data_IF_803920734374
#
_entry.id   IF_803920734374
#
_cell.length_a   1.000
_cell.length_b   1.000
_cell.length_c   1.000
_cell.angle_alpha   90.00
_cell.angle_beta   90.00
_cell.angle_gamma   90.00
#
_symmetry.space_group_name_H-M   'P 1'
#
loop_
_entity.id
_entity.type
_entity.pdbx_description
1 polymer ?
#
# COMPACT_ATOMS: atom_id res chain seq x y z
N UNK A 1 15.91 -0.94 -1.33
CA UNK A 1 15.26 -0.39 0.09
C UNK A 1 13.73 -0.51 -0.86
N UNK A 2 12.75 -0.88 -0.39
CA UNK A 2 11.27 -0.74 -0.97
C UNK A 2 11.24 0.54 -0.10
N UNK A 3 10.54 1.09 -1.17
CA UNK A 3 9.41 2.62 -0.83
C UNK A 3 7.62 2.68 -0.77
N UNK A 4 7.43 1.61 -1.15
CA UNK A 4 5.94 1.22 -0.44
C UNK A 4 5.76 1.43 0.48
N UNK A 5 4.34 0.84 0.62
CA UNK A 5 4.41 1.12 2.88
C UNK A 5 4.70 0.13 3.71
N UNK A 6 4.83 -1.25 2.56
CA UNK A 6 5.45 -1.95 3.16
C UNK A 6 6.87 -2.41 3.88
N UNK A 7 7.65 -1.50 3.07
CA UNK A 7 9.30 -0.94 3.45
C UNK A 7 9.73 -2.60 2.92
N UNK A 8 9.27 -3.34 2.55
CA UNK A 8 9.69 -4.38 1.98
C UNK A 8 11.51 -4.56 1.66
N UNK A 9 12.53 -4.98 1.52
CA UNK A 9 13.22 -4.95 0.94
C UNK A 9 13.45 -5.16 -0.46
N UNK A 10 13.71 -4.59 -1.48
CA UNK A 10 13.25 -4.50 -2.73
C UNK A 10 14.47 -5.31 -3.36
N UNK A 11 15.72 -5.74 -3.13
CA UNK A 11 16.77 -6.40 -3.26
C UNK A 11 16.31 -8.02 -2.83
N UNK A 12 15.76 -8.59 -1.78
CA UNK A 12 14.97 -9.54 -1.75
C UNK A 12 14.18 -10.48 -2.98
N UNK A 13 13.61 -9.59 -3.60
CA UNK A 13 12.27 -9.82 -4.27
C UNK A 13 13.25 -10.67 -5.90
N UNK A 14 14.88 -10.24 -5.74
CA UNK A 14 15.73 -11.23 -7.06
C UNK A 14 16.62 -11.91 -6.87
N UNK A 15 16.72 -12.03 -5.47
CA UNK A 15 18.10 -12.44 -5.07
C UNK A 15 17.61 -14.00 -5.76
N UNK A 16 16.00 -14.75 -6.13
CA UNK A 16 16.18 -15.79 -6.95
C UNK A 16 14.56 -15.53 -7.68
N UNK A 17 14.94 -15.17 -8.74
CA UNK A 17 13.66 -15.08 -9.66
C UNK A 17 13.39 -15.92 -10.83
N UNK A 18 13.35 -17.07 -10.12
CA UNK A 18 12.86 -18.61 -10.77
C UNK A 18 11.72 -18.63 -11.12
N UNK A 19 11.20 -19.06 -12.28
CA UNK A 19 9.90 -19.14 -12.95
C UNK A 19 9.00 -17.96 -12.90
N UNK A 20 10.04 -16.26 -12.96
CA UNK A 20 9.13 -15.29 -12.74
C UNK A 20 8.78 -14.56 -14.31
N UNK A 21 7.95 -14.80 -14.70
CA UNK A 21 7.59 -14.31 -16.20
C UNK A 21 7.12 -12.79 -16.15
N UNK A 22 6.54 -12.18 -15.13
CA UNK A 22 5.90 -11.31 -14.78
C UNK A 22 6.78 -10.00 -14.08
N UNK A 23 6.83 -8.55 -14.07
CA UNK A 23 6.93 -7.56 -13.18
C UNK A 23 5.78 -6.89 -13.30
N UNK A 24 4.92 -6.75 -11.87
CA UNK A 24 4.13 -5.46 -11.75
C UNK A 24 4.65 -4.76 -11.35
N UNK A 25 4.74 -3.45 -11.72
CA UNK A 25 4.79 -1.83 -11.32
C UNK A 25 3.56 -1.50 -10.56
N UNK A 26 3.20 -1.70 -9.21
CA UNK A 26 2.13 -1.10 -8.72
C UNK A 26 2.58 1.01 -8.65
N UNK A 27 1.69 1.66 -9.35
CA UNK A 27 1.53 2.64 -9.86
C UNK A 27 -0.08 3.03 -9.39
N UNK A 28 -0.79 2.16 -8.54
CA UNK A 28 -2.09 2.33 -8.24
C UNK A 28 -2.88 3.37 -7.50
N UNK A 29 -1.83 3.29 -6.47
CA UNK A 29 -2.00 4.34 -5.30
C UNK A 29 -3.73 4.50 -4.57
N UNK A 30 -4.44 3.13 -4.43
CA UNK A 30 -5.58 3.12 -4.39
C UNK A 30 -6.33 3.48 -2.91
N UNK A 31 -5.15 3.72 -1.84
CA UNK A 31 -5.45 4.12 -0.23
C UNK A 31 -6.07 5.92 -0.34
N UNK A 32 -7.46 6.13 0.25
CA UNK A 32 -7.99 7.22 0.22
C UNK A 32 -6.78 8.47 0.72
N UNK A 33 -6.91 9.70 0.07
CA UNK A 33 -5.99 10.91 0.86
C UNK A 33 -4.58 10.57 0.17
N UNK A 34 -4.21 9.79 -0.47
CA UNK A 34 -3.09 9.78 -0.86
C UNK A 34 -2.83 10.15 -2.70
N UNK A 35 -2.23 10.76 -2.83
CA UNK A 35 -1.65 11.14 -4.72
C UNK A 35 -0.15 11.73 -4.39
N UNK A 36 0.90 10.83 -3.60
CA UNK A 36 2.55 10.95 -3.96
C UNK A 36 2.82 9.86 -4.69
N UNK A 37 2.56 9.22 -5.59
CA UNK A 37 2.99 7.43 -6.45
C UNK A 37 2.46 8.85 -7.79
N UNK A 38 0.72 8.91 -7.52
CA UNK A 38 0.47 9.69 -8.96
C UNK A 38 1.68 11.05 -9.11
N UNK A 39 1.97 12.12 -8.24
CA UNK A 39 2.76 12.83 -8.38
C UNK A 39 3.88 12.47 -9.24
N UNK A 40 4.49 11.34 -8.40
CA UNK A 40 5.93 11.03 -8.79
C UNK A 40 5.97 10.44 -10.36
N UNK A 41 5.10 9.33 -10.61
CA UNK A 41 4.96 9.05 -11.65
C UNK A 41 4.92 10.29 -12.82
N UNK A 42 3.95 11.14 -12.41
CA UNK A 42 3.33 12.49 -13.16
C UNK A 42 5.08 13.01 -14.07
N UNK A 43 5.67 13.52 -12.65
CA UNK A 43 7.14 14.01 -12.79
C UNK A 43 8.27 13.05 -13.20
N UNK A 44 8.20 11.84 -12.82
CA UNK A 44 9.36 10.96 -13.29
C UNK A 44 8.88 10.01 -14.52
N UNK A 45 8.15 10.09 -15.00
CA UNK A 45 7.58 8.93 -15.72
C UNK A 45 8.99 8.54 -16.56
N UNK A 46 9.78 8.80 -17.08
CA UNK A 46 10.74 8.95 -17.70
C UNK A 46 11.87 7.60 -17.12
N UNK A 47 12.20 8.05 -16.07
CA UNK A 47 12.75 7.65 -14.68
C UNK A 47 12.46 6.18 -14.04
N UNK A 48 10.44 5.91 -14.27
CA UNK A 48 10.05 4.85 -14.32
C UNK A 48 9.99 3.73 -14.90
N UNK A 49 10.40 4.47 -16.45
CA UNK A 49 10.51 3.69 -17.57
C UNK A 49 11.39 2.31 -17.72
N UNK A 50 12.58 3.73 -17.31
CA UNK A 50 14.08 2.89 -16.95
C UNK A 50 14.14 2.00 -15.59
N UNK A 51 13.70 2.50 -14.98
CA UNK A 51 13.16 1.95 -13.69
C UNK A 51 12.78 0.04 -13.87
N UNK A 52 11.59 0.53 -14.70
CA UNK A 52 10.81 -0.92 -15.24
C UNK A 52 11.89 -1.76 -16.00
N UNK A 53 12.74 -1.41 -17.00
CA UNK A 53 13.34 -2.04 -17.96
C UNK A 53 14.78 -2.30 -17.37
N UNK A 54 15.07 -1.96 -15.68
CA UNK A 54 16.28 -2.49 -15.05
C UNK A 54 15.77 -3.32 -14.08
N UNK A 55 14.14 -3.55 -13.57
CA UNK A 55 13.73 -4.48 -13.06
C UNK A 55 13.03 -5.27 -13.30
N UNK A 56 12.72 -5.49 -15.07
CA UNK A 56 12.56 -6.46 -16.04
C UNK A 56 13.90 -7.72 -16.15
N UNK A 57 15.07 -6.85 -16.40
CA UNK A 57 16.57 -7.51 -16.44
C UNK A 57 16.93 -8.03 -15.27
N UNK A 58 16.66 -7.52 -14.09
CA UNK A 58 16.87 -8.43 -12.72
C UNK A 58 15.98 -9.35 -12.41
N UNK A 59 15.10 -9.24 -12.87
CA UNK A 59 13.61 -10.46 -12.57
C UNK A 59 13.92 -11.67 -13.83
N UNK A 60 14.85 -11.41 -15.18
CA UNK A 60 14.85 -12.14 -15.88
C UNK A 60 13.39 -12.16 -16.79
N UNK A 61 12.06 -11.63 -16.53
CA UNK A 61 10.88 -12.01 -16.42
C UNK A 61 10.77 -11.04 -18.26
N UNK A 62 9.88 -11.64 -18.56
CA UNK A 62 8.96 -11.18 -20.04
C UNK A 62 8.89 -9.94 -20.43
N UNK A 63 7.66 -9.69 -19.61
CA UNK A 63 7.07 -8.83 -19.54
C UNK A 63 6.87 -7.52 -18.41
N UNK A 64 7.06 -6.45 -18.17
CA UNK A 64 6.89 -5.27 -17.16
C UNK A 64 5.10 -4.95 -17.55
N UNK A 65 4.41 -4.98 -16.51
CA UNK A 65 3.23 -4.13 -16.63
C UNK A 65 3.41 -2.68 -15.62
N UNK A 66 2.86 -1.85 -15.96
CA UNK A 66 3.08 -0.83 -14.91
C UNK A 66 1.50 -0.46 -14.91
N UNK A 67 1.41 -0.54 -13.70
CA UNK A 67 -0.40 -1.15 -13.60
C UNK A 67 -0.91 0.59 -12.68
N UNK A 68 -1.68 1.14 -13.69
CA UNK A 68 -2.45 2.39 -13.40
C UNK A 68 -3.77 2.59 -13.55
N UNK A 69 -4.37 3.14 -11.99
CA UNK A 69 -5.87 2.97 -12.53
C UNK A 69 -6.61 3.62 -13.74
N UNK A 70 -7.52 3.33 -14.67
CA UNK A 70 -8.48 3.50 -15.47
C UNK A 70 -8.76 5.06 -15.38
N UNK A 71 -9.22 5.60 -14.04
CA UNK A 71 -9.74 6.89 -13.61
C UNK A 71 -8.87 7.94 -13.95
N UNK A 72 -7.32 7.49 -14.08
CA UNK A 72 -6.35 8.44 -14.55
C UNK A 72 -5.59 8.42 -16.07
N UNK A 73 -6.34 8.81 -17.15
CA UNK A 73 -6.06 8.79 -18.17
C UNK A 73 -4.66 9.37 -18.81
N UNK A 74 -5.02 10.64 -17.73
CA UNK A 74 -3.84 11.75 -18.20
C UNK A 74 -2.32 10.87 -17.84
N UNK A 75 -2.45 10.22 -16.67
CA UNK A 75 -1.03 9.70 -16.27
C UNK A 75 -0.99 8.20 -16.77
N UNK A 76 -1.65 7.05 -17.54
CA UNK A 76 -1.69 6.58 -18.39
C UNK A 76 -0.86 7.10 -19.77
N UNK A 77 -1.40 8.08 -20.48
CA UNK A 77 -1.14 8.71 -21.73
C UNK A 77 0.62 9.20 -21.63
N UNK A 78 0.74 9.84 -20.13
CA UNK A 78 2.19 10.14 -19.78
C UNK A 78 3.03 9.25 -19.70
N UNK A 79 2.79 8.28 -19.14
CA UNK A 79 3.61 6.64 -18.93
C UNK A 79 3.59 6.11 -20.84
N UNK A 80 2.64 6.22 -21.45
CA UNK A 80 2.94 5.62 -22.51
C UNK A 80 3.27 6.40 -23.35
N UNK A 81 3.56 7.78 -23.23
CA UNK A 81 4.21 8.52 -24.19
C UNK A 81 5.91 8.20 -24.08
N UNK A 82 6.36 7.85 -22.46
CA UNK A 82 7.97 7.96 -22.31
C UNK A 82 8.19 6.82 -22.22
N UNK A 83 7.43 5.50 -23.05
CA UNK A 83 8.07 4.28 -23.25
C UNK A 83 8.79 4.19 -24.52
N UNK A 84 8.98 4.93 -25.02
CA UNK A 84 9.72 4.65 -26.14
C UNK A 84 10.27 3.89 -26.87
N UNK A 85 8.94 2.79 -27.48
CA UNK A 85 9.23 1.45 -27.76
C UNK A 85 10.40 0.74 -27.02
N UNK A 86 10.14 0.60 -25.61
CA UNK A 86 10.43 -0.26 -24.20
C UNK A 86 10.01 -1.60 -24.79
N UNK A 87 10.86 -2.35 -25.12
CA UNK A 87 10.48 -4.14 -25.48
C UNK A 87 9.82 -4.61 -24.40
N UNK A 88 8.88 -5.18 -24.05
CA UNK A 88 8.16 -5.66 -22.83
C UNK A 88 7.44 -5.03 -21.88
N UNK A 89 7.79 -3.77 -21.92
CA UNK A 89 7.24 -2.57 -20.91
C UNK A 89 5.85 -2.35 -21.62
N UNK A 90 5.03 -2.59 -20.83
CA UNK A 90 3.50 -1.97 -21.18
C UNK A 90 2.43 -1.52 -19.50
N UNK A 91 1.68 -0.28 -20.37
CA UNK A 91 0.94 0.20 -19.28
C UNK A 91 -0.55 -0.62 -18.94
N UNK A 92 -0.61 -0.93 -17.90
CA UNK A 92 -2.13 -2.52 -17.87
C UNK A 92 -3.06 -0.55 -16.65
N UNK A 93 -3.82 -0.64 -17.58
CA UNK A 93 -5.22 0.07 -16.47
C UNK A 93 -5.97 -1.21 -16.02
N UNK A 94 -6.10 -0.57 -14.86
CA UNK A 94 -6.80 -1.64 -13.61
C UNK A 94 -8.07 -0.81 -12.93
N UNK A 95 -8.72 -1.42 -12.78
CA UNK A 95 -10.44 -0.65 -11.98
C UNK A 95 -9.72 0.27 -10.97
N UNK A 96 -10.46 1.78 -10.69
CA UNK A 96 -10.33 2.15 -9.57
C UNK A 96 -11.44 1.78 -8.07
N UNK A 97 -10.71 0.73 -7.77
CA UNK A 97 -11.26 0.33 -6.60
C UNK A 97 -10.29 -0.12 -5.65
N UNK A 98 -10.83 0.00 -4.47
CA UNK A 98 -10.23 -0.25 -3.03
C UNK A 98 -10.38 -1.31 -2.92
N UNK A 99 -9.15 -2.87 -2.69
CA UNK A 99 -7.92 -2.07 -2.45
C UNK A 99 -7.05 -2.89 -3.87
N UNK A 100 -7.21 -2.67 -4.64
CA UNK A 100 -6.42 -2.72 -6.06
C UNK A 100 -4.84 -2.84 -5.73
N UNK A 101 -4.40 -1.82 -5.53
CA UNK A 101 -3.01 -2.02 -5.13
C UNK A 101 -2.35 -3.12 -4.44
N UNK A 102 -2.88 -3.48 -4.10
CA UNK A 102 -2.72 -4.74 -2.69
C UNK A 102 -1.88 -5.82 -3.55
N UNK A 103 -0.60 -6.62 -3.23
CA UNK A 103 0.15 -7.69 -4.22
C UNK A 103 -1.23 -8.88 -4.78
N UNK A 104 -1.75 -9.59 -3.62
CA UNK A 104 -2.85 -10.22 -3.84
C UNK A 104 -4.04 -9.64 -4.72
N UNK A 105 -4.41 -8.88 -4.88
CA UNK A 105 -5.55 -8.23 -5.59
C UNK A 105 -5.42 -7.96 -6.66
N UNK A 106 -3.97 -7.60 -6.93
CA UNK A 106 -3.35 -6.74 -8.65
C UNK A 106 -2.71 -7.92 -9.32
N UNK A 107 -2.37 -8.79 -8.72
CA UNK A 107 -1.99 -10.40 -9.49
C UNK A 107 -3.09 -10.93 -9.52
N UNK A 108 -4.16 -10.85 -9.25
CA UNK A 108 -5.66 -11.51 -9.78
C UNK A 108 -5.79 -10.74 -10.99
N UNK A 109 -6.34 -9.65 -10.82
CA UNK A 109 -6.71 -8.69 -11.60
C UNK A 109 -6.16 -8.47 -13.29
N UNK A 110 -4.63 -8.54 -13.06
CA UNK A 110 -3.75 -8.24 -14.32
C UNK A 110 -3.39 -9.51 -14.84
N UNK A 111 -3.12 -10.91 -14.07
CA UNK A 111 -2.69 -12.36 -14.37
C UNK A 111 -3.77 -13.36 -14.41
N UNK A 112 -4.82 -12.99 -13.88
CA UNK A 112 -5.96 -13.96 -13.42
C UNK A 112 -5.53 -15.34 -12.62
N UNK A 113 -4.63 -14.64 -11.83
CA UNK A 113 -3.39 -15.89 -11.04
C UNK A 113 -4.11 -15.58 -9.49
N UNK A 114 -4.30 -16.52 -8.65
CA UNK A 114 -3.85 -16.87 -7.45
C UNK A 114 -2.63 -17.59 -6.77
N UNK A 115 -2.37 -16.84 -5.49
CA UNK A 115 -1.60 -18.10 -4.70
C UNK A 115 -1.33 -18.04 -3.52
N UNK A 116 -0.95 -18.86 -2.98
CA UNK A 116 -1.16 -18.43 -1.12
C UNK A 116 0.23 -18.39 -0.40
N UNK A 117 1.58 -18.03 -0.73
CA UNK A 117 2.30 -17.61 -0.37
C UNK A 117 3.12 -16.39 -0.68
N UNK A 118 3.91 -16.69 -1.46
CA UNK A 118 4.44 -15.15 -2.36
C UNK A 118 4.56 -15.20 -3.99
N UNK A 119 4.17 -13.91 -4.32
CA UNK A 119 3.80 -14.03 -5.92
C UNK A 119 4.50 -14.38 -7.06
N UNK A 120 5.63 -15.28 -6.16
CA UNK A 120 6.58 -15.52 -7.62
C UNK A 120 5.81 -16.81 -7.44
N UNK A 121 5.03 -17.46 -6.60
CA UNK A 121 4.11 -18.75 -7.06
C UNK A 121 2.87 -18.45 -8.04
N UNK A 122 2.94 -17.46 -8.43
CA UNK A 122 1.91 -16.56 -9.78
C UNK A 122 3.25 -16.54 -10.23
N UNK A 123 4.10 -16.49 -10.81
CA UNK A 123 5.53 -16.27 -11.71
C UNK A 123 5.67 -14.68 -11.62
N UNK A 124 4.96 -13.92 -10.45
CA UNK A 124 5.47 -12.43 -10.58
C UNK A 124 6.20 -11.90 -9.66
N UNK A 125 6.93 -10.83 -9.74
CA UNK A 125 7.41 -9.87 -9.16
C UNK A 125 6.08 -8.73 -8.69
N UNK A 126 6.20 -8.23 -7.75
CA UNK A 126 5.58 -6.99 -7.13
C UNK A 126 6.78 -5.84 -7.03
N UNK A 127 6.59 -4.56 -8.04
CA UNK A 127 7.49 -3.58 -7.41
C UNK A 127 6.35 -2.20 -6.55
N UNK A 128 6.43 -1.04 -6.43
CA UNK A 128 6.02 -0.08 -5.96
C UNK A 128 6.74 1.07 -7.25
N UNK A 129 5.82 2.27 -7.57
CA UNK A 129 6.33 2.79 -8.97
C UNK A 129 7.46 3.79 -8.05
N UNK A 130 7.45 4.26 -7.12
CA UNK A 130 8.32 5.11 -6.70
C UNK A 130 9.79 4.14 -6.53
N UNK A 131 9.84 3.03 -6.03
CA UNK A 131 10.82 2.29 -6.20
C UNK A 131 11.39 1.89 -7.48
N UNK A 132 10.64 1.70 -8.49
CA UNK A 132 11.29 1.57 -9.94
C UNK A 132 11.98 2.88 -10.22
N UNK A 133 11.48 4.10 -9.68
CA UNK A 133 11.63 5.44 -10.19
C UNK A 133 13.53 5.62 -9.25
N UNK A 134 13.27 5.66 -8.28
CA UNK A 134 14.65 5.36 -7.02
C UNK A 134 15.57 4.71 -8.29
N UNK A 135 15.31 3.11 -8.47
CA UNK A 135 16.40 2.32 -9.19
C UNK A 135 17.06 2.57 -10.64
N UNK A 136 16.45 3.52 -11.23
CA UNK A 136 16.73 4.49 -11.96
C UNK A 136 17.55 5.35 -11.48
N UNK A 137 17.02 6.37 -11.08
CA UNK A 137 17.80 7.51 -10.56
C UNK A 137 19.17 7.07 -9.69
N UNK A 138 19.70 5.51 -9.29
CA UNK A 138 20.53 4.93 -8.51
C UNK A 138 21.37 4.59 -9.42
N UNK A 139 20.68 3.76 -10.56
CA UNK A 139 22.00 3.17 -11.64
C UNK A 139 22.25 4.45 -12.94
N UNK A 140 21.66 5.71 -13.09
CA UNK A 140 21.79 6.57 -13.99
C UNK A 140 22.43 7.48 -13.24
N UNK A 141 22.53 7.99 -12.14
CA UNK A 141 22.79 8.97 -11.55
C UNK A 141 23.54 8.88 -10.16
N UNK A 142 23.36 7.82 -9.64
CA UNK A 142 24.47 7.29 -8.74
C UNK A 142 23.69 7.68 -7.02
N UNK A 143 22.25 8.32 -7.22
CA UNK A 143 21.56 9.02 -6.18
C UNK A 143 21.00 7.75 -4.85
N UNK A 144 21.53 8.22 -4.10
CA UNK A 144 20.80 7.52 -2.86
C UNK A 144 19.39 8.20 -2.62
N UNK A 145 18.56 7.30 -1.69
CA UNK A 145 17.78 7.43 -1.19
C UNK A 145 17.86 8.53 0.30
N UNK A 146 17.65 9.73 -0.22
CA UNK A 146 17.87 10.86 1.41
C UNK A 146 16.92 11.53 1.45
N UNK A 147 15.48 11.61 0.45
CA UNK A 147 14.44 12.31 0.44
C UNK A 147 13.24 11.81 -0.06
N UNK A 148 11.75 11.41 0.51
CA UNK A 148 10.61 10.98 0.11
C UNK A 148 9.44 12.25 0.06
N UNK A 149 9.09 12.01 -1.37
CA UNK A 149 7.70 12.11 -1.56
C UNK A 149 6.57 11.35 -1.02
N UNK A 150 5.90 12.27 -0.20
CA UNK A 150 4.69 12.02 0.63
C UNK A 150 3.62 13.05 0.73
N UNK A 151 2.66 12.60 0.64
CA UNK A 151 1.01 13.20 0.52
C UNK A 151 0.76 13.83 2.47
N UNK A 152 0.72 15.51 2.22
CA UNK A 152 0.16 15.83 3.44
C UNK A 152 -1.18 16.22 2.89
N UNK A 153 -2.30 15.65 3.67
CA UNK A 153 -3.69 15.57 3.43
C UNK A 153 -4.39 15.52 4.94
N UNK A 154 -5.79 15.41 4.56
CA UNK A 154 -6.94 15.22 5.78
C UNK A 154 -7.52 16.45 6.17
N UNK A 155 -8.59 16.54 7.03
CA UNK A 155 -9.45 17.16 7.24
C UNK A 155 -9.28 18.60 8.19
N UNK A 156 -7.79 17.74 8.90
CA UNK A 156 -7.34 18.60 10.22
C UNK A 156 -5.59 19.26 9.42
N UNK A 157 -5.20 19.31 8.12
CA UNK A 157 -4.17 20.15 8.03
C UNK A 157 -4.95 21.52 7.00
N UNK A 158 -4.03 22.69 7.72
CA UNK A 158 -4.82 24.04 6.69
C UNK A 158 -4.79 23.81 5.05
N UNK A 159 -3.15 23.34 4.86
CA UNK A 159 -3.02 23.30 3.71
C UNK A 159 -2.12 22.10 2.87
N UNK A 160 -3.33 21.20 2.15
CA UNK A 160 -3.16 19.74 1.88
C UNK A 160 -1.74 20.25 0.73
N UNK A 161 -1.19 19.34 0.92
CA UNK A 161 -0.10 18.64 -1.07
C UNK A 161 0.63 17.93 -0.77
N UNK A 162 1.07 17.62 -1.67
CA UNK A 162 2.15 16.81 -1.87
C UNK A 162 3.60 17.21 -1.71
N UNK A 163 4.60 16.95 -0.64
CA UNK A 163 5.67 17.18 -0.18
C UNK A 163 6.79 16.39 -0.92
N UNK A 164 8.18 17.00 -0.59
CA UNK A 164 9.62 16.10 -0.91
C UNK A 164 9.95 16.68 0.15
N UNK A 165 10.95 15.73 1.06
CA UNK A 165 11.22 15.76 2.77
C UNK A 165 12.41 14.68 2.75
N UNK A 166 13.13 15.40 3.22
CA UNK A 166 14.28 14.59 3.96
C UNK A 166 13.71 13.08 4.70
N UNK A 167 14.46 12.50 4.40
CA UNK A 167 14.39 11.27 5.48
C UNK A 167 14.81 11.21 6.92
N UNK A 168 13.95 11.27 8.18
CA UNK A 168 14.39 11.84 9.57
C UNK A 168 13.44 13.14 9.78
N UNK A 169 13.06 14.06 8.95
CA UNK A 169 12.21 14.90 8.81
C UNK A 169 11.47 14.58 10.16
N UNK A 170 11.20 15.88 11.16
CA UNK A 170 9.93 15.31 12.23
C UNK A 170 8.78 15.77 11.53
N UNK A 171 7.66 15.06 12.06
CA UNK A 171 6.24 15.58 11.07
C UNK A 171 5.93 16.71 11.53
N UNK A 172 6.19 17.59 13.00
CA UNK A 172 5.88 18.75 13.26
C UNK A 172 6.46 19.94 12.22
N UNK A 173 7.48 20.03 11.72
CA UNK A 173 8.37 20.77 10.78
C UNK A 173 7.46 20.69 9.55
N UNK A 174 6.80 19.37 8.98
CA UNK A 174 5.97 19.77 7.74
C UNK A 174 4.68 19.93 7.56
N UNK A 175 3.84 19.57 9.30
CA UNK A 175 3.00 20.32 9.66
C UNK A 175 3.26 21.88 9.45
N UNK A 176 3.98 22.49 10.02
CA UNK A 176 4.20 23.86 10.35
C UNK A 176 4.43 24.17 8.66
N UNK A 177 4.98 23.66 7.64
CA UNK A 177 5.50 24.17 6.36
C UNK A 177 3.98 24.09 5.84
N UNK A 178 2.84 23.08 6.17
CA UNK A 178 1.70 23.03 5.36
C UNK A 178 0.57 24.21 6.22
N UNK A 179 1.16 24.71 7.02
CA UNK A 179 0.29 25.93 7.79
C UNK A 179 -0.50 25.69 8.88
N UNK A 180 0.10 24.61 9.43
CA UNK A 180 -0.30 24.06 10.79
C UNK A 180 -1.90 23.18 10.47
N UNK A 181 -2.36 22.63 12.14
CA UNK A 181 -3.80 22.27 12.13
C UNK A 181 -4.47 23.26 12.31
N UNK A 182 -5.77 22.68 11.58
CA UNK A 182 -7.12 23.73 11.57
C UNK A 182 -7.68 23.48 12.98
N UNK A 183 -7.39 22.41 14.36
CA UNK A 183 -7.82 22.38 15.23
C UNK A 183 -7.08 21.96 16.61
N UNK A 184 -6.92 21.92 17.80
CA UNK A 184 -6.52 21.88 18.58
C UNK A 184 -6.04 19.71 18.92
N UNK A 185 -7.17 19.46 18.97
CA UNK A 185 -6.92 17.82 18.89
C UNK A 185 -7.41 16.66 17.13
N UNK A 186 -6.30 16.08 17.01
CA UNK A 186 -6.44 15.70 15.82
C UNK A 186 -5.78 14.03 15.76
N UNK A 187 -6.02 13.08 14.90
CA UNK A 187 -5.48 11.99 14.93
C UNK A 187 -4.41 12.19 13.69
N UNK A 188 -3.52 11.91 13.98
CA UNK A 188 -2.58 11.86 13.12
C UNK A 188 -1.98 10.21 12.18
N UNK A 189 -1.76 10.08 11.35
CA UNK A 189 -1.58 8.69 10.37
C UNK A 189 -0.77 8.67 9.50
N UNK A 190 0.35 7.97 9.82
CA UNK A 190 1.47 7.75 9.12
C UNK A 190 1.41 6.72 8.06
N UNK A 191 0.78 6.99 6.91
CA UNK A 191 -0.23 6.51 5.71
C UNK A 191 -0.94 6.73 5.67
N UNK A 192 -2.77 5.90 4.86
CA UNK A 192 -3.82 7.02 4.62
C UNK A 192 -4.79 5.62 6.31
N UNK A 193 -5.89 6.49 5.77
CA UNK A 193 -6.86 6.18 6.70
C UNK A 193 -7.19 4.86 6.79
N UNK A 194 -6.68 4.02 5.82
CA UNK A 194 -7.27 2.71 5.37
C UNK A 194 -6.02 1.30 6.64
N UNK A 195 -5.06 1.86 6.03
CA UNK A 195 -3.84 0.95 5.75
C UNK A 195 -3.15 1.97 7.20
N UNK A 196 -3.07 2.73 7.24
CA UNK A 196 -1.94 4.07 7.72
C UNK A 196 -1.95 3.18 9.64
N UNK A 197 -1.52 3.49 9.95
CA UNK A 197 -0.64 3.84 11.68
C UNK A 197 -1.24 4.89 12.39
N UNK A 198 -1.67 4.89 12.96
CA UNK A 198 -2.09 6.10 14.43
C UNK A 198 -0.41 6.09 15.07
N UNK A 199 0.06 7.66 14.91
CA UNK A 199 1.12 7.94 15.44
C UNK A 199 0.89 9.13 16.47
N UNK A 200 1.34 9.04 17.62
CA UNK A 200 0.86 9.53 19.20
C UNK A 200 1.34 10.37 19.12
N UNK A 201 1.99 11.43 18.39
CA UNK A 201 2.61 13.01 18.23
C UNK A 201 3.31 13.05 17.15
N UNK A 202 3.14 14.49 16.84
CA UNK A 202 4.17 15.09 15.71
C UNK A 202 5.64 15.07 15.96
N UNK A 203 6.39 14.48 16.51
CA UNK A 203 8.24 14.51 16.98
C UNK A 203 8.35 12.99 16.46
N UNK A 204 7.20 12.47 15.76
CA UNK A 204 7.81 11.32 14.81
C UNK A 204 8.36 11.77 13.81
N UNK A 205 9.26 11.03 12.98
CA UNK A 205 10.21 11.31 11.74
C UNK A 205 9.71 10.64 10.54
N UNK A 206 9.76 11.13 9.43
CA UNK A 206 9.78 10.30 7.84
C UNK A 206 10.58 9.56 7.82
N UNK A 207 10.11 8.27 8.02
CA UNK A 207 10.82 7.11 6.88
C UNK A 207 10.40 7.31 5.42
N UNK A 208 11.29 5.93 5.61
CA UNK A 208 11.53 5.52 3.94
C UNK A 208 10.08 4.93 3.49
N UNK A 209 8.99 4.36 4.00
CA UNK A 209 8.20 3.55 4.16
C UNK A 209 6.86 4.55 3.90
N UNK A 210 7.19 5.98 4.66
CA UNK A 210 5.92 6.66 4.51
C UNK A 210 5.85 7.26 3.61
N UNK A 211 4.02 7.37 2.70
CA UNK A 211 4.01 7.94 1.60
C UNK A 211 3.07 8.87 1.55
N UNK A 212 1.92 8.85 2.50
CA UNK A 212 1.87 10.26 3.42
C UNK A 212 1.88 10.31 5.05
N UNK A 213 0.75 11.55 5.26
CA UNK A 213 0.76 11.62 6.59
C UNK A 213 -0.83 12.58 6.36
N UNK A 214 -1.80 11.36 7.06
CA UNK A 214 -3.00 11.52 6.90
C UNK A 214 -3.55 12.48 8.53
N UNK A 215 -3.83 13.70 8.58
CA UNK A 215 -4.45 14.38 9.86
C UNK A 215 -5.86 14.73 9.77
N UNK A 216 -6.50 13.78 10.73
CA UNK A 216 -7.93 13.34 10.60
C UNK A 216 -8.61 14.05 12.07
N UNK A 217 -9.84 14.61 12.33
CA UNK A 217 -10.78 14.68 13.72
C UNK A 217 -10.42 13.59 14.55
N UNK A 218 -9.99 14.06 15.53
CA UNK A 218 -10.14 12.55 16.72
C UNK A 218 -11.69 12.06 16.48
N UNK A 219 -11.34 10.86 16.51
CA UNK A 219 -12.61 9.79 16.13
C UNK A 219 -13.13 9.67 17.56
N UNK A 220 -14.08 9.78 18.23
CA UNK A 220 -15.24 9.53 19.15
C UNK A 220 -16.03 8.25 19.03
N UNK A 221 -15.75 7.87 18.12
CA UNK A 221 -17.18 6.58 17.97
C UNK A 221 -16.73 5.35 19.17
N UNK A 222 -17.63 5.52 19.71
CA UNK A 222 -17.90 4.26 21.00
C UNK A 222 -18.44 3.22 20.22
N UNK A 223 -17.33 1.96 20.26
CA UNK A 223 -18.36 0.88 19.70
C UNK A 223 -19.04 0.66 20.43
N UNK A 224 -19.91 -0.27 19.24
CA UNK A 224 -21.27 -0.91 20.21
C UNK A 224 -21.26 -2.69 19.56
N UNK A 225 -22.21 -3.37 20.61
CA UNK A 225 -22.40 -4.66 20.20
C UNK A 225 -22.36 -4.87 18.87
N UNK A 226 -21.63 -5.95 18.48
CA UNK A 226 -21.91 -6.17 16.82
C UNK A 226 -23.39 -6.75 16.45
N UNK A 227 -24.02 -6.14 15.68
CA UNK A 227 -25.02 -6.56 15.13
C UNK A 227 -25.16 -7.88 14.29
N UNK A 228 -24.20 -8.30 13.82
CA UNK A 228 -24.16 -9.63 13.14
C UNK A 228 -24.46 -9.39 11.29
N UNK A 229 -24.68 -8.28 11.50
CA UNK A 229 -25.08 -7.68 9.71
C UNK A 229 -24.54 -7.96 8.46
N UNK A 230 -22.93 -9.16 8.88
CA UNK A 230 -22.27 -9.37 7.37
C UNK A 230 -21.52 -8.54 6.37
N UNK A 231 -21.51 -7.27 6.85
CA UNK A 231 -20.89 -6.48 5.85
C UNK A 231 -19.68 -6.67 5.90
N UNK A 232 -18.48 -6.85 6.91
CA UNK A 232 -17.20 -7.19 7.13
C UNK A 232 -16.83 -8.57 6.02
N UNK A 233 -17.78 -9.68 5.72
CA UNK A 233 -18.22 -10.49 5.04
C UNK A 233 -18.04 -10.55 3.89
N UNK A 234 -18.93 -9.55 3.79
CA UNK A 234 -19.11 -9.07 2.35
C UNK A 234 -18.51 -8.51 1.27
N UNK A 235 -17.65 -7.61 1.99
CA UNK A 235 -16.72 -6.81 1.77
C UNK A 235 -15.65 -6.85 1.73
N UNK A 236 -15.11 -8.46 2.11
CA UNK A 236 -13.66 -8.54 2.40
C UNK A 236 -13.38 -9.83 0.70
N UNK A 237 -11.92 -9.03 0.68
CA UNK A 237 -11.47 -8.70 -0.74
C UNK A 237 -10.93 -10.01 -0.45
N UNK A 238 -9.92 -10.92 0.49
CA UNK A 238 -9.55 -12.09 0.50
C UNK A 238 -10.65 -13.26 1.17
N UNK A 239 -12.32 -12.79 0.82
CA UNK A 239 -13.20 -13.52 1.26
C UNK A 239 -13.11 -14.46 2.49
N UNK A 240 -12.70 -14.00 3.42
CA UNK A 240 -12.79 -13.92 4.83
C UNK A 240 -14.28 -13.81 5.77
N UNK A 241 -14.12 -14.40 6.96
CA UNK A 241 -15.53 -13.83 7.59
C UNK A 241 -14.69 -13.41 8.87
N UNK A 242 -14.34 -11.88 8.77
CA UNK A 242 -13.84 -11.41 9.77
C UNK A 242 -14.62 -11.11 11.32
N UNK A 243 -15.94 -11.59 11.56
CA UNK A 243 -16.86 -12.11 12.40
C UNK A 243 -16.61 -13.23 13.06
N UNK A 244 -16.21 -14.36 12.14
CA UNK A 244 -15.75 -15.34 12.73
C UNK A 244 -14.63 -15.11 13.48
N UNK A 245 -13.65 -14.87 12.80
CA UNK A 245 -12.10 -14.75 13.03
C UNK A 245 -12.74 -14.15 14.47
N UNK A 246 -12.72 -12.93 14.65
CA UNK A 246 -13.07 -12.70 15.86
C UNK A 246 -14.04 -12.84 17.05
N UNK A 247 -14.48 -13.72 16.71
CA UNK A 247 -15.39 -14.84 17.27
C UNK A 247 -14.90 -15.60 18.07
N UNK A 248 -13.41 -16.51 17.57
CA UNK A 248 -12.99 -17.31 17.75
C UNK A 248 -11.36 -16.81 18.91
N UNK A 249 -10.95 -15.40 18.34
CA UNK A 249 -9.76 -14.71 18.74
C UNK A 249 -10.60 -14.50 20.17
N UNK A 250 -12.41 -13.70 20.41
CA UNK A 250 -12.41 -14.04 21.91
C UNK A 250 -12.61 -15.47 22.80
N UNK A 251 -12.97 -15.84 22.11
CA UNK A 251 -13.03 -17.90 22.59
C UNK A 251 -11.73 -18.15 22.74
N UNK A 252 -10.17 -17.62 22.20
CA UNK A 252 -9.12 -18.30 22.29
C UNK A 252 -8.97 -19.68 21.40
N UNK A 253 -9.35 -19.77 20.43
CA UNK A 253 -9.93 -20.71 20.00
C UNK A 253 -8.80 -20.34 18.76
N UNK A 254 -7.89 -20.81 18.84
CA UNK A 254 -6.17 -21.19 17.89
C UNK A 254 -6.44 -21.53 16.31
N UNK A 255 -7.39 -23.16 16.70
CA UNK A 255 -7.23 -23.89 15.44
C UNK A 255 -8.61 -23.05 14.70
N UNK A 256 -9.60 -23.15 15.54
CA UNK A 256 -10.86 -22.35 14.68
C UNK A 256 -10.31 -20.67 13.67
N UNK A 257 -9.50 -20.17 14.35
CA UNK A 257 -8.86 -19.03 13.77
C UNK A 257 -8.53 -19.51 12.55
N UNK A 258 -7.30 -20.66 12.14
CA UNK A 258 -6.57 -20.98 10.91
C UNK A 258 -7.66 -21.67 10.28
N UNK A 259 -8.22 -22.62 11.34
CA UNK A 259 -9.29 -22.98 10.08
C UNK A 259 -10.41 -21.74 9.28
N UNK A 260 -10.40 -20.61 9.33
CA UNK A 260 -11.17 -19.43 9.14
C UNK A 260 -10.15 -19.07 8.08
N UNK A 261 -9.04 -19.26 7.80
CA UNK A 261 -8.03 -18.62 6.72
C UNK A 261 -7.04 -17.53 7.45
N UNK A 262 -7.36 -16.77 8.60
CA UNK A 262 -6.87 -15.93 8.73
C UNK A 262 -5.31 -15.55 8.57
N UNK A 263 -4.56 -16.44 8.01
CA UNK A 263 -3.82 -16.06 7.38
C UNK A 263 -3.66 -15.43 5.93
N UNK A 264 -4.75 -15.42 5.05
CA UNK A 264 -5.15 -15.16 4.04
C UNK A 264 -5.65 -13.52 4.11
N UNK A 265 -5.24 -12.78 5.53
CA UNK A 265 -6.21 -11.74 5.90
C UNK A 265 -4.59 -10.71 5.13
N UNK A 266 -5.33 -9.50 4.74
CA UNK A 266 -4.44 -8.92 4.23
C UNK A 266 -4.69 -7.57 4.99
N UNK A 267 -4.88 -7.05 5.60
CA UNK A 267 -5.01 -6.11 6.70
C UNK A 267 -5.68 -4.65 6.19
N UNK A 268 -6.70 -4.60 5.06
CA UNK A 268 -6.91 -3.76 3.96
C UNK A 268 -7.67 -2.48 4.77
N UNK A 269 -7.97 -2.94 5.90
CA UNK A 269 -8.92 -1.90 7.33
C UNK A 269 -10.10 -2.04 6.37
N UNK A 270 -11.02 -2.75 5.12
CA UNK A 270 -12.07 -2.89 5.07
C UNK A 270 -13.20 -3.36 5.75
N UNK A 271 -12.47 -3.79 6.95
CA UNK A 271 -13.89 -4.72 7.58
C UNK A 271 -14.09 -3.64 8.74
N UNK A 272 -13.35 -2.61 9.32
CA UNK A 272 -13.49 -1.94 10.27
C UNK A 272 -14.20 -0.69 9.84
N UNK A 273 -14.06 -0.69 8.26
CA UNK A 273 -14.44 0.90 7.56
C UNK A 273 -15.92 0.94 7.30
N UNK A 274 -16.41 -0.42 7.03
CA UNK A 274 -17.78 -0.85 6.85
C UNK A 274 -18.59 -1.21 8.10
N UNK A 275 -17.90 -1.27 9.27
CA UNK A 275 -18.59 -1.78 10.12
C UNK A 275 -19.63 -0.73 10.85
N UNK A 276 -20.91 -0.78 10.77
CA UNK A 276 -22.03 0.04 11.75
C UNK A 276 -21.63 0.00 13.00
N UNK A 277 -21.40 -0.51 14.06
CA UNK A 277 -20.34 -1.21 14.86
C UNK A 277 -19.73 -0.39 15.48
N UNK A 278 -18.83 0.33 14.97
CA UNK A 278 -17.59 1.04 14.84
C UNK A 278 -16.80 0.39 15.89
N UNK A 279 -16.95 -1.21 15.51
CA UNK A 279 -15.24 -1.84 15.79
C UNK A 279 -14.46 -1.93 14.93
N UNK A 280 -13.35 -2.01 15.77
CA UNK A 280 -11.99 -2.36 15.22
C UNK A 280 -11.80 -4.16 14.69
N UNK A 281 -12.32 -4.23 13.66
CA UNK A 281 -12.58 -5.55 12.77
C UNK A 281 -11.36 -5.82 12.56
N UNK A 282 -10.53 -4.98 11.71
CA UNK A 282 -8.90 -5.24 11.23
C UNK A 282 -8.19 -5.39 12.81
N UNK A 283 -8.11 -5.07 13.51
CA UNK A 283 -7.42 -5.10 14.64
C UNK A 283 -7.40 -6.07 15.40
N UNK A 284 -8.86 -7.19 15.21
CA UNK A 284 -9.21 -8.00 16.13
C UNK A 284 -8.34 -9.42 15.26
N UNK A 285 -8.83 -9.18 13.94
CA UNK A 285 -8.46 -9.91 12.83
C UNK A 285 -6.60 -10.06 13.08
N UNK A 286 -5.89 -8.80 12.63
CA UNK A 286 -4.67 -8.72 13.12
C UNK A 286 -3.84 -9.63 14.55
N UNK A 287 -4.45 -9.17 15.23
CA UNK A 287 -4.30 -9.93 16.71
C UNK A 287 -4.32 -11.56 16.35
N UNK A 288 -5.82 -12.36 15.82
CA UNK A 288 -5.82 -13.51 15.61
C UNK A 288 -4.55 -13.96 14.45
N UNK A 289 -4.50 -13.09 13.59
CA UNK A 289 -2.70 -13.72 12.76
C UNK A 289 -1.85 -13.43 13.35
N UNK A 290 -1.50 -12.96 14.41
CA UNK A 290 -0.33 -12.90 15.56
C UNK A 290 -0.17 -13.97 16.33
N UNK A 291 -1.28 -14.43 16.49
CA UNK A 291 -1.51 -15.39 17.71
C UNK A 291 -1.41 -16.79 16.58
N UNK A 292 -2.05 -16.75 15.72
CA UNK A 292 -1.77 -18.63 14.78
C UNK A 292 -0.41 -18.44 14.26
N UNK A 293 -0.23 -17.30 14.35
CA UNK A 293 2.04 -17.12 13.32
C UNK A 293 2.75 -17.58 14.35
N UNK A 294 2.30 -17.23 15.69
CA UNK A 294 3.31 -17.65 17.07
C UNK A 294 3.50 -19.20 17.30
N UNK A 295 1.95 -19.75 17.27
CA UNK A 295 1.48 -21.01 17.65
C UNK A 295 2.00 -22.38 16.36
N UNK A 296 2.39 -21.95 14.82
CA UNK A 296 2.96 -22.65 13.73
C UNK A 296 5.05 -22.76 13.90
N UNK A 297 5.28 -21.60 14.90
CA UNK A 297 6.85 -21.49 15.43
C UNK A 297 7.26 -22.88 16.35
#
# INVERSE_FOLDING_TARGET
>A
VGLGGAGFPTYVKYMKPDGVDYVLINAVECEPYITADYRSVMEDAADLVTGAKIMKKMAEAKTVYICIKESHPDLIEKVKSALNDAAGVEVRPVPDVYPMGWERVLVREVLHKEYGGLPAEAGAIIGNASSAIAIAKAFEKGEAITQKNLTVSGECVKDPHNVCVPVGMPVSEIIEACGGYTQDTVRLISGGPMMGKTIVNDMFVVDRAMNALTVLPAANDDAIACLRCGKCSDHCPSGLQPVRITAALKANDVDEMSKRGVMSCIECGMCTYICPSHIDVTENVRKAKRIVMLKKK
#
